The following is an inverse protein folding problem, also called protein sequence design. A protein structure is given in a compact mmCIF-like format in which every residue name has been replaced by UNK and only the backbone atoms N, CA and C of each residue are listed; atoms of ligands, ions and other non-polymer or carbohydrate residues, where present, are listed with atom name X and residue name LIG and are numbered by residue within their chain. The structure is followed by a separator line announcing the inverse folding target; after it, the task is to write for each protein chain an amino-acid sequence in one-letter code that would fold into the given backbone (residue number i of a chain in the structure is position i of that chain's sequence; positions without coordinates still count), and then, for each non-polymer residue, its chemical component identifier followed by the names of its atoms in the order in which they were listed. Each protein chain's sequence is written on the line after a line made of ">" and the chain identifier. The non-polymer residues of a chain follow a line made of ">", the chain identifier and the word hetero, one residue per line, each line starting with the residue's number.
data_IF_414136084916
#
_entry.id   IF_414136084916
#
_cell.length_a   1.000
_cell.length_b   1.000
_cell.length_c   1.000
_cell.angle_alpha   90.00
_cell.angle_beta   90.00
_cell.angle_gamma   90.00
#
_symmetry.space_group_name_H-M   'P 1'
#
loop_
_entity.id
_entity.type
_entity.pdbx_description
1 polymer ?
#
# COMPACT_ATOMS: atom_id res chain seq x y z
N UNK A 1 36.59 -11.41 5.67
CA UNK A 1 35.65 -11.16 4.67
C UNK A 1 34.51 -12.11 4.19
N UNK A 2 33.16 -12.54 5.16
CA UNK A 2 32.48 -13.96 4.44
C UNK A 2 31.98 -13.55 3.63
N UNK A 3 31.95 -14.87 2.66
CA UNK A 3 31.24 -14.98 1.43
C UNK A 3 30.14 -15.23 1.74
N UNK A 4 29.01 -14.07 1.60
CA UNK A 4 27.65 -14.22 1.82
C UNK A 4 27.10 -15.61 0.43
N UNK A 5 26.80 -17.09 0.99
CA UNK A 5 26.09 -17.37 0.23
C UNK A 5 24.93 -17.04 -0.65
N UNK A 6 25.13 -17.08 -1.68
CA UNK A 6 24.03 -16.98 -2.69
C UNK A 6 23.14 -17.78 -2.72
N UNK A 7 21.41 -17.33 -2.01
CA UNK A 7 20.75 -18.98 -2.15
C UNK A 7 20.53 -19.38 -3.17
N UNK A 8 20.23 -21.20 -3.28
CA UNK A 8 20.53 -21.55 -4.14
C UNK A 8 19.55 -21.35 -4.87
N UNK A 9 19.02 -20.67 -6.23
CA UNK A 9 17.46 -20.95 -6.71
C UNK A 9 17.09 -22.38 -6.76
N UNK A 10 15.85 -22.47 -6.74
CA UNK A 10 15.02 -24.01 -6.52
C UNK A 10 15.45 -24.68 -5.35
N UNK A 11 15.54 -23.63 -4.16
CA UNK A 11 16.07 -24.70 -2.93
C UNK A 11 14.76 -26.01 -2.37
N UNK A 12 14.99 -26.71 -1.65
CA UNK A 12 14.23 -27.77 -1.40
C UNK A 12 13.00 -27.45 -1.40
N UNK A 13 12.58 -25.78 -0.63
CA UNK A 13 11.53 -25.73 -0.14
C UNK A 13 10.56 -25.18 -1.10
N UNK A 14 10.93 -24.47 -2.05
CA UNK A 14 10.43 -23.30 -3.20
C UNK A 14 9.65 -25.03 -3.92
N UNK A 15 10.60 -25.51 -4.74
CA UNK A 15 10.36 -27.41 -5.11
C UNK A 15 8.54 -27.39 -4.44
N UNK A 16 9.20 -28.08 -3.07
CA UNK A 16 7.93 -28.59 -2.52
C UNK A 16 7.02 -28.00 -2.56
N UNK A 17 6.76 -26.41 -2.95
CA UNK A 17 5.72 -25.38 -2.66
C UNK A 17 5.57 -25.46 -4.13
N UNK A 18 6.03 -25.96 -5.29
CA UNK A 18 5.56 -26.21 -6.67
C UNK A 18 6.43 -25.04 -7.51
N UNK A 19 7.06 -24.17 -6.44
CA UNK A 19 7.29 -22.91 -7.55
C UNK A 19 8.57 -23.31 -8.05
N UNK A 20 8.57 -22.94 -8.92
CA UNK A 20 9.87 -22.65 -10.32
C UNK A 20 10.72 -21.64 -10.59
N UNK A 21 11.53 -21.09 -9.80
CA UNK A 21 12.37 -20.32 -9.69
C UNK A 21 13.29 -19.71 -10.65
N UNK A 22 12.99 -19.15 -12.06
CA UNK A 22 13.98 -18.83 -13.17
C UNK A 22 14.61 -17.54 -13.09
N UNK A 23 15.77 -17.66 -14.42
CA UNK A 23 17.07 -17.61 -14.18
C UNK A 23 17.23 -15.72 -13.61
N UNK A 24 15.92 -15.17 -14.63
CA UNK A 24 16.14 -13.92 -14.42
C UNK A 24 15.04 -13.62 -13.43
N UNK A 25 14.87 -14.29 -12.61
CA UNK A 25 14.04 -13.68 -10.81
C UNK A 25 14.75 -12.59 -9.82
N UNK A 26 14.25 -11.57 -9.60
CA UNK A 26 14.73 -10.82 -8.77
C UNK A 26 14.05 -10.57 -7.60
N UNK A 27 14.20 -10.69 -6.27
CA UNK A 27 13.60 -10.21 -4.92
C UNK A 27 13.00 -8.77 -5.73
N UNK A 28 11.39 -8.89 -5.57
CA UNK A 28 10.50 -7.93 -5.39
C UNK A 28 10.81 -6.56 -4.38
N UNK A 29 11.20 -5.58 -4.64
CA UNK A 29 10.91 -4.05 -3.91
C UNK A 29 9.45 -3.73 -3.70
N UNK A 30 9.45 -3.94 -2.02
CA UNK A 30 8.04 -3.42 -2.01
C UNK A 30 7.42 -1.63 -2.33
N UNK A 31 8.44 -0.77 -2.33
CA UNK A 31 7.75 0.17 -3.46
C UNK A 31 7.65 0.10 -4.63
N UNK A 32 7.96 -1.04 -5.46
CA UNK A 32 7.32 -0.82 -7.00
C UNK A 32 5.89 -1.34 -6.93
N UNK A 33 5.26 -2.02 -5.72
CA UNK A 33 4.02 -1.62 -5.48
C UNK A 33 2.95 -1.04 -6.09
N UNK A 34 1.85 -1.33 -7.26
CA UNK A 34 0.86 -0.60 -6.94
C UNK A 34 0.21 0.58 -7.00
N UNK A 35 0.17 0.50 -5.78
CA UNK A 35 -0.11 1.61 -4.76
C UNK A 35 1.01 2.40 -4.10
N UNK A 36 2.11 1.96 -4.21
CA UNK A 36 3.32 2.78 -3.61
C UNK A 36 3.99 3.40 -5.16
N UNK A 37 4.39 2.48 -5.89
CA UNK A 37 5.01 3.14 -7.05
C UNK A 37 4.10 4.37 -8.11
N UNK A 38 2.97 4.46 -8.03
CA UNK A 38 2.49 5.54 -8.68
C UNK A 38 2.50 6.87 -7.69
N UNK A 39 3.37 6.74 -6.16
CA UNK A 39 3.84 7.91 -5.81
C UNK A 39 4.75 8.53 -6.45
N UNK A 40 6.04 7.59 -6.58
CA UNK A 40 7.37 7.92 -6.19
C UNK A 40 7.92 8.05 -8.38
N UNK A 41 7.30 7.10 -8.46
CA UNK A 41 7.39 6.94 -10.22
C UNK A 41 6.97 7.88 -11.23
N UNK A 42 7.53 8.75 -11.84
CA UNK A 42 7.16 9.89 -12.65
C UNK A 42 6.47 9.31 -14.25
N UNK A 43 6.89 7.67 -14.10
CA UNK A 43 6.23 8.02 -15.65
C UNK A 43 4.54 7.20 -15.32
N UNK A 44 4.63 7.17 -13.77
CA UNK A 44 3.19 6.31 -13.38
C UNK A 44 2.51 7.07 -12.86
N UNK A 45 3.13 8.41 -12.08
CA UNK A 45 2.41 9.48 -11.29
C UNK A 45 1.28 10.50 -12.25
N UNK A 46 0.70 10.33 -12.42
CA UNK A 46 -0.47 11.35 -13.42
C UNK A 46 -1.96 11.84 -12.68
N UNK A 47 -2.22 13.13 -13.12
CA UNK A 47 -3.66 13.83 -12.21
C UNK A 47 -4.71 12.20 -12.34
N UNK A 48 -4.82 11.34 -12.65
CA UNK A 48 -5.55 10.20 -12.26
C UNK A 48 -5.04 9.19 -10.94
N UNK A 49 -3.98 8.62 -10.75
CA UNK A 49 -3.42 8.03 -9.66
C UNK A 49 -3.39 9.45 -8.40
N UNK A 50 -3.33 10.48 -9.14
CA UNK A 50 -3.11 11.80 -7.74
C UNK A 50 -4.65 11.33 -7.21
N UNK A 51 -5.87 11.70 -8.16
CA UNK A 51 -6.79 11.58 -7.51
C UNK A 51 -7.23 10.74 -7.10
N UNK A 52 -7.13 9.07 -7.37
CA UNK A 52 -7.64 8.39 -6.51
C UNK A 52 -6.99 8.25 -5.40
N UNK A 53 -5.38 8.33 -4.95
CA UNK A 53 -4.88 8.62 -3.42
C UNK A 53 -5.81 9.68 -2.47
N UNK A 54 -6.50 10.97 -3.03
CA UNK A 54 -6.86 12.12 -2.59
C UNK A 54 -8.27 11.72 -1.81
N UNK A 55 -8.92 10.47 -2.69
CA UNK A 55 -10.65 9.78 -2.13
C UNK A 55 -10.45 9.42 -1.12
N UNK A 56 -8.98 8.82 -0.61
CA UNK A 56 -9.33 8.13 0.97
C UNK A 56 -8.91 9.44 1.60
N UNK A 57 -8.29 10.77 1.23
CA UNK A 57 -7.67 11.34 2.21
C UNK A 57 -8.93 12.62 2.90
N UNK A 58 -9.27 13.22 1.92
CA UNK A 58 -10.49 14.13 1.83
C UNK A 58 -12.36 13.09 2.10
N UNK A 59 -12.81 13.44 2.35
CA UNK A 59 -14.22 13.64 2.76
C UNK A 59 -14.85 13.86 0.88
N UNK A 60 -15.10 13.51 0.67
CA UNK A 60 -15.64 13.63 -0.42
C UNK A 60 -16.35 15.16 -0.56
N UNK A 61 -16.46 16.09 -1.05
CA UNK A 61 -17.06 17.39 -1.05
C UNK A 61 -18.87 17.01 -2.24
N UNK A 62 -18.43 16.30 -2.80
CA UNK A 62 -19.31 15.40 -3.80
C UNK A 62 -19.70 14.13 -3.56
N UNK A 63 -20.88 13.60 -3.52
CA UNK A 63 -20.97 12.57 -3.40
C UNK A 63 -21.86 11.67 -4.66
N UNK A 64 -20.96 10.31 -4.75
CA UNK A 64 -21.40 9.84 -6.23
C UNK A 64 -22.87 9.84 -5.94
N UNK A 65 -23.88 10.27 -7.13
CA UNK A 65 -25.17 9.60 -6.91
C UNK A 65 -25.01 8.08 -8.31
N UNK A 66 -25.48 6.79 -7.19
CA UNK A 66 -25.76 6.21 -7.57
C UNK A 66 -26.95 5.45 -7.09
N UNK A 67 -27.81 5.16 -7.56
CA UNK A 67 -28.92 3.99 -6.93
C UNK A 67 -28.35 3.14 -5.81
N UNK A 68 -29.09 2.90 -4.76
CA UNK A 68 -28.53 2.32 -3.77
C UNK A 68 -27.87 2.87 -3.17
N UNK A 69 -27.03 4.30 -3.22
CA UNK A 69 -25.72 4.52 -2.60
C UNK A 69 -26.45 5.71 -2.01
N UNK A 70 -26.50 5.85 -0.63
CA UNK A 70 -27.04 6.74 0.27
C UNK A 70 -25.86 7.38 1.16
N UNK A 71 -26.30 8.67 1.83
CA UNK A 71 -25.26 9.31 2.95
C UNK A 71 -25.30 8.26 4.16
N UNK A 72 -25.68 7.19 3.97
CA UNK A 72 -25.72 6.04 5.40
C UNK A 72 -24.81 5.37 4.90
N UNK A 73 -24.53 4.85 3.48
CA UNK A 73 -23.79 3.85 3.17
C UNK A 73 -22.09 4.62 3.13
N UNK A 74 -22.37 5.87 2.56
CA UNK A 74 -21.21 6.57 2.76
C UNK A 74 -20.48 6.78 4.18
N UNK A 75 -21.64 7.06 4.97
CA UNK A 75 -20.89 6.83 6.42
C UNK A 75 -20.14 6.00 7.07
N UNK A 76 -20.93 4.76 6.88
CA UNK A 76 -20.75 3.48 7.84
C UNK A 76 -19.16 3.31 6.54
N UNK A 77 -19.33 3.01 5.67
CA UNK A 77 -18.10 3.07 4.72
C UNK A 77 -16.81 3.49 5.46
N UNK A 78 -16.92 5.18 5.63
CA UNK A 78 -15.81 5.90 6.50
C UNK A 78 -15.60 5.61 7.69
N UNK A 79 -16.75 5.07 8.62
CA UNK A 79 -16.74 4.73 9.87
C UNK A 79 -15.57 3.84 10.12
N UNK A 80 -16.01 2.42 9.14
CA UNK A 80 -15.25 1.41 9.18
C UNK A 80 -13.85 1.89 9.21
N UNK A 81 -13.13 2.84 8.42
CA UNK A 81 -11.76 3.49 7.92
C UNK A 81 -11.17 4.21 9.46
N UNK A 82 -11.74 5.17 10.33
CA UNK A 82 -12.10 6.29 10.81
C UNK A 82 -10.72 6.27 12.03
N UNK A 83 -10.10 4.78 12.61
CA UNK A 83 -9.50 4.41 13.77
C UNK A 83 -8.48 4.41 12.91
N UNK A 84 -8.40 3.60 11.61
CA UNK A 84 -7.12 3.45 10.87
C UNK A 84 -6.35 4.72 10.42
N UNK A 85 -7.80 5.60 9.86
CA UNK A 85 -7.00 6.86 9.13
C UNK A 85 -6.24 7.98 10.25
N UNK A 86 -6.78 7.85 11.63
CA UNK A 86 -6.40 8.63 12.84
C UNK A 86 -5.19 8.10 12.82
N UNK A 87 -4.82 6.36 13.39
CA UNK A 87 -3.45 6.94 13.17
C UNK A 87 -2.42 6.63 12.15
N UNK A 88 -2.84 6.26 10.89
CA UNK A 88 -1.83 6.57 9.33
C UNK A 88 -1.60 7.97 9.54
N UNK A 89 -2.06 8.73 9.44
CA UNK A 89 -1.84 9.91 9.71
C UNK A 89 -1.57 11.35 10.77
N UNK A 90 -0.87 10.29 11.80
CA UNK A 90 -0.36 10.80 12.85
C UNK A 90 0.53 12.02 12.57
N UNK A 91 1.98 11.06 11.30
CA UNK A 91 2.84 11.76 11.30
C UNK A 91 2.73 12.38 9.90
N UNK A 92 1.84 12.66 8.99
CA UNK A 92 1.41 13.01 7.34
C UNK A 92 2.39 14.13 7.13
N UNK A 93 3.04 14.90 8.54
CA UNK A 93 3.59 16.28 8.02
C UNK A 93 5.06 16.01 8.02
N UNK A 94 5.43 14.86 8.76
CA UNK A 94 6.64 14.22 8.48
C UNK A 94 6.99 13.34 7.27
N UNK A 95 6.05 12.91 6.26
CA UNK A 95 5.55 12.16 4.84
C UNK A 95 6.14 10.56 5.50
N UNK A 96 5.30 10.87 6.72
CA UNK A 96 5.44 9.38 7.19
C UNK A 96 4.15 8.42 7.79
N UNK A 97 3.71 7.46 7.55
CA UNK A 97 2.70 7.05 7.09
C UNK A 97 2.97 5.22 7.94
N UNK A 98 1.97 5.09 9.10
CA UNK A 98 2.41 4.11 10.52
C UNK A 98 0.77 3.39 10.04
N UNK A 99 1.37 2.29 10.36
CA UNK A 99 0.63 0.97 10.10
C UNK A 99 0.71 -0.18 9.00
N UNK A 100 0.18 -0.10 8.00
CA UNK A 100 0.50 -0.69 7.03
C UNK A 100 1.74 -0.34 6.23
N UNK A 101 2.66 0.94 5.86
CA UNK A 101 3.95 1.02 5.32
C UNK A 101 4.79 2.01 6.13
N UNK A 102 4.32 1.92 7.46
CA UNK A 102 6.09 2.25 8.46
C UNK A 102 5.05 1.63 9.62
N UNK A 103 5.89 1.46 10.92
CA UNK A 103 6.39 0.89 11.96
C UNK A 103 5.26 1.98 13.02
N UNK A 104 4.41 2.06 14.06
CA UNK A 104 3.59 2.61 14.70
C UNK A 104 4.25 3.13 15.53
N UNK A 105 4.89 4.46 15.72
CA UNK A 105 5.34 5.10 16.97
C UNK A 105 4.74 4.80 18.39
N UNK A 106 3.67 4.91 18.14
CA UNK A 106 2.89 4.94 19.43
C UNK A 106 3.07 3.49 20.10
N UNK A 107 3.97 2.82 20.92
CA UNK A 107 4.34 2.08 21.42
C UNK A 107 3.85 2.25 23.43
N UNK A 108 3.17 1.63 24.08
CA UNK A 108 2.28 1.30 25.11
C UNK A 108 3.67 0.78 25.73
#
# INVERSE_FOLDING_TARGET
>A
MSIEEIPKKNNSNDLEAGFQILDDFARFDQKNDVFRRAWWDDSIKNKKTKLFYATYREPLKTWRKADGYTQKDYALRNAAWHVSDLLTEINKDDDRREGFSDAFTLQT
#
